data_IF_769883662895
#
_entry.id   IF_769883662895
#
_cell.length_a   1.000
_cell.length_b   1.000
_cell.length_c   1.000
_cell.angle_alpha   90.00
_cell.angle_beta   90.00
_cell.angle_gamma   90.00
#
_symmetry.space_group_name_H-M   'P 1'
#
loop_
_entity.id
_entity.type
_entity.pdbx_description
1 polymer ?
#
# COMPACT_ATOMS: atom_id res chain seq x y z
N UNK A 1 10.85 12.11 17.36
CA UNK A 1 9.84 11.52 17.20
C UNK A 1 9.96 10.02 16.81
N UNK A 2 9.00 9.43 17.67
CA UNK A 2 9.05 7.58 17.42
C UNK A 2 8.98 7.47 16.13
N UNK A 3 10.23 7.04 15.89
CA UNK A 3 10.26 5.87 14.23
C UNK A 3 8.75 5.33 13.77
N UNK A 4 8.87 4.15 14.79
CA UNK A 4 6.81 3.75 14.77
C UNK A 4 6.02 4.12 14.49
N UNK A 5 6.13 5.94 14.87
CA UNK A 5 4.74 6.80 14.77
C UNK A 5 4.50 7.68 12.99
N UNK A 6 5.58 7.27 12.27
CA UNK A 6 5.59 7.84 11.38
C UNK A 6 5.97 6.95 9.88
N UNK A 7 6.40 5.59 10.57
CA UNK A 7 6.54 4.30 9.40
C UNK A 7 4.90 4.04 9.13
N UNK A 8 4.06 3.78 10.19
CA UNK A 8 2.37 3.19 9.74
C UNK A 8 2.10 3.78 8.68
N UNK A 9 1.62 5.17 9.15
CA UNK A 9 1.09 6.10 7.97
C UNK A 9 1.56 6.07 6.57
N UNK A 10 2.91 6.20 6.95
CA UNK A 10 3.81 6.26 5.63
C UNK A 10 3.83 4.95 4.58
N UNK A 11 4.01 3.73 5.16
CA UNK A 11 3.60 2.92 4.93
C UNK A 11 1.73 2.76 3.90
N UNK A 12 1.22 2.63 4.99
CA UNK A 12 -0.27 3.10 4.51
C UNK A 12 -0.56 3.79 3.28
N UNK A 13 -0.08 5.06 3.19
CA UNK A 13 -0.07 5.94 1.75
C UNK A 13 0.81 5.22 0.62
N UNK A 14 1.70 4.39 0.67
CA UNK A 14 2.39 3.98 0.03
C UNK A 14 1.41 3.11 -0.38
N UNK A 15 0.95 2.41 0.36
CA UNK A 15 0.32 1.14 -0.13
C UNK A 15 -1.12 1.33 -0.91
N UNK A 16 -1.86 3.12 -0.35
CA UNK A 16 -3.00 3.50 -1.12
C UNK A 16 -2.50 3.49 -2.69
N UNK A 17 -0.91 4.41 -2.42
CA UNK A 17 -0.64 4.87 -4.04
C UNK A 17 -0.40 3.75 -5.21
N UNK A 18 0.37 2.38 -4.55
CA UNK A 18 0.27 1.27 -5.49
C UNK A 18 -1.23 0.35 -5.35
N UNK A 19 -2.06 0.61 -4.87
CA UNK A 19 -3.22 0.26 -5.39
C UNK A 19 -4.05 0.98 -6.45
N UNK A 20 -3.89 2.51 -5.94
CA UNK A 20 -4.30 3.11 -7.24
C UNK A 20 -3.73 3.10 -8.48
N UNK A 21 -2.36 3.19 -8.41
CA UNK A 21 -1.78 3.05 -10.06
C UNK A 21 -1.88 1.75 -10.09
N UNK A 22 -2.44 0.70 -9.37
CA UNK A 22 -2.34 -0.81 -10.44
C UNK A 22 -4.15 -0.52 -10.96
N UNK A 23 -5.10 -0.03 -10.35
CA UNK A 23 -6.35 0.68 -10.89
C UNK A 23 -6.33 1.25 -12.39
N UNK A 24 -5.02 1.60 -12.20
CA UNK A 24 -4.66 2.96 -13.38
C UNK A 24 -4.26 1.90 -14.56
N UNK A 25 -3.43 1.11 -14.21
CA UNK A 25 -2.63 -0.11 -14.73
C UNK A 25 -4.04 -0.90 -15.48
N UNK A 26 -4.85 -1.22 -14.55
CA UNK A 26 -5.98 -2.34 -14.89
C UNK A 26 -6.79 -1.70 -16.37
N UNK A 27 -6.97 -0.42 -16.24
CA UNK A 27 -7.87 0.83 -17.17
C UNK A 27 -7.36 0.76 -18.05
N UNK A 28 -6.05 0.39 -18.49
CA UNK A 28 -5.27 0.70 -19.56
C UNK A 28 -4.93 -0.86 -20.19
N UNK A 29 -5.86 -0.48 -21.41
CA UNK A 29 -5.91 -1.84 -22.16
C UNK A 29 -4.72 -1.80 -22.65
N UNK A 30 -4.20 -1.31 -23.09
CA UNK A 30 -3.01 -1.07 -24.40
C UNK A 30 -1.68 -1.33 -24.12
N UNK A 31 -1.39 -0.95 -22.91
CA UNK A 31 -0.07 -0.98 -21.62
C UNK A 31 -0.01 -1.84 -20.55
N UNK A 32 -1.54 -1.97 -19.99
CA UNK A 32 -1.32 -2.91 -18.92
C UNK A 32 -1.15 -4.90 -18.94
N UNK A 33 0.36 -5.02 -19.09
CA UNK A 33 0.19 -6.57 -18.74
C UNK A 33 -0.22 -6.91 -17.60
N UNK A 34 -1.17 -7.76 -17.86
CA UNK A 34 -1.87 -8.41 -16.54
C UNK A 34 -1.17 -8.67 -15.04
N UNK A 35 -0.02 -9.37 -15.75
CA UNK A 35 1.44 -9.46 -14.89
C UNK A 35 1.62 -8.19 -13.95
N UNK A 36 2.02 -7.13 -14.65
CA UNK A 36 2.63 -6.00 -13.94
C UNK A 36 1.31 -5.62 -12.70
N UNK A 37 -0.40 -5.66 -13.44
CA UNK A 37 -1.29 -4.95 -12.67
C UNK A 37 -1.47 -5.85 -11.48
N UNK A 38 -1.34 -7.31 -11.98
CA UNK A 38 -1.33 -8.17 -10.42
C UNK A 38 -0.24 -7.96 -9.78
N UNK A 39 0.42 -7.74 -9.75
CA UNK A 39 1.93 -7.61 -8.65
C UNK A 39 1.41 -6.06 -8.01
N UNK A 40 1.37 -5.18 -8.63
CA UNK A 40 0.72 -3.69 -8.27
C UNK A 40 -0.25 -4.07 -7.29
N UNK A 41 -1.25 -4.74 -7.57
CA UNK A 41 -2.35 -5.16 -6.81
C UNK A 41 -2.07 -5.59 -5.57
N UNK A 42 -1.24 -6.60 -5.50
CA UNK A 42 -0.82 -7.41 -4.65
C UNK A 42 0.41 -6.78 -3.41
N UNK A 43 1.20 -6.33 -4.29
CA UNK A 43 2.23 -5.35 -3.23
C UNK A 43 1.19 -4.24 -2.66
N UNK A 44 0.52 -3.75 -3.44
CA UNK A 44 -0.13 -2.10 -2.64
C UNK A 44 -1.11 -2.82 -1.74
N UNK A 45 -1.75 -4.08 -1.53
CA UNK A 45 -2.37 -4.84 -0.62
C UNK A 45 -1.53 -5.25 0.80
N UNK A 46 -0.21 -5.38 0.42
CA UNK A 46 0.41 -6.00 1.17
C UNK A 46 1.21 -4.60 2.06
N UNK A 47 1.43 -3.64 1.09
CA UNK A 47 1.95 -2.50 2.22
C UNK A 47 0.58 -1.83 2.63
N UNK A 48 -0.30 -2.03 2.24
CA UNK A 48 -1.44 -1.25 2.99
C UNK A 48 -1.81 -1.73 4.45
N UNK A 49 -2.18 -3.16 4.18
CA UNK A 49 -2.79 -4.06 5.46
C UNK A 49 -1.10 -4.00 6.13
N UNK A 50 -0.07 -3.92 6.04
CA UNK A 50 1.46 -3.85 6.49
C UNK A 50 1.30 -2.43 7.59
N UNK A 51 0.58 -1.14 6.87
CA UNK A 51 0.98 -0.01 7.48
C UNK A 51 -0.09 0.17 8.22
N UNK A 52 -1.66 -0.58 7.84
CA UNK A 52 -2.74 -0.86 8.57
C UNK A 52 -2.44 -1.40 10.34
N UNK A 53 -1.64 -2.42 10.33
CA UNK A 53 -0.82 -3.60 11.38
C UNK A 53 0.14 -2.66 11.94
N UNK A 54 0.99 -1.97 11.70
CA UNK A 54 1.78 -1.05 12.34
C UNK A 54 1.41 0.19 13.09
N UNK A 55 0.22 0.94 12.77
CA UNK A 55 -0.64 2.19 13.00
C UNK A 55 -1.14 1.29 14.14
N UNK A 56 -1.93 0.34 13.90
CA UNK A 56 -2.98 -0.52 15.22
C UNK A 56 -2.11 -0.67 16.35
N UNK A 57 -0.87 -1.55 16.29
CA UNK A 57 0.18 -1.66 17.13
C UNK A 57 0.82 -0.60 17.38
N UNK A 58 1.06 0.71 17.04
CA UNK A 58 1.53 1.58 17.38
C UNK A 58 0.39 2.47 18.56
N UNK A 59 -0.99 2.45 18.57
CA UNK A 59 -1.94 3.03 19.58
C UNK A 59 -2.07 2.01 20.65
N UNK A 60 -1.82 0.94 20.47
CA UNK A 60 -1.84 -0.39 21.74
C UNK A 60 -1.18 0.19 22.94
N UNK A 61 -0.09 1.06 22.51
CA UNK A 61 1.29 1.32 23.60
C UNK A 61 1.44 3.00 24.04
N UNK A 62 0.40 3.95 23.75
CA UNK A 62 0.16 4.59 24.46
C UNK A 62 0.03 4.73 26.51
#
# INVERSE_FOLDING_TARGET
MNQKRIFGPLLTLLGIGGLIYGAILFLDEQQGDWKTTLVFFVLGLIFFSSGLGLIKRTDDKS
#
